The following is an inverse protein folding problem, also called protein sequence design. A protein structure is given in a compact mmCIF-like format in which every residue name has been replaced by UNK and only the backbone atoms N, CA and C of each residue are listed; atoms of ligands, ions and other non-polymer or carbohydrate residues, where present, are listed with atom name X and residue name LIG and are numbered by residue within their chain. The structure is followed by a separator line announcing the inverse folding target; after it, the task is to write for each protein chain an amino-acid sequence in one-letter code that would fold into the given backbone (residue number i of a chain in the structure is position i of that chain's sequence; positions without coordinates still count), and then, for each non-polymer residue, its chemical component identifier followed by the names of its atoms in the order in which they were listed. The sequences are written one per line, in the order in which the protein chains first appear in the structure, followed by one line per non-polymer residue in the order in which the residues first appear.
data_IF_658109283689
#
_entry.id   IF_658109283689
#
_cell.length_a   1.000
_cell.length_b   1.000
_cell.length_c   1.000
_cell.angle_alpha   90.00
_cell.angle_beta   90.00
_cell.angle_gamma   90.00
#
_symmetry.space_group_name_H-M   'P 1'
#
loop_
_entity.id
_entity.type
_entity.pdbx_description
1 polymer ?
#
# COMPACT_ATOMS: atom_id res chain seq x y z
N UNK A 1 2.62 9.45 -20.11
CA UNK A 1 3.81 8.63 -19.99
C UNK A 1 3.35 7.93 -18.87
N UNK A 2 3.60 6.34 -18.89
CA UNK A 2 3.18 5.19 -18.60
C UNK A 2 3.51 5.10 -16.76
N UNK A 3 2.65 4.76 -15.92
CA UNK A 3 2.77 4.74 -14.77
C UNK A 3 2.43 3.49 -13.82
N UNK A 4 3.05 2.66 -13.61
CA UNK A 4 2.40 1.52 -12.95
C UNK A 4 2.64 1.07 -11.52
N UNK A 5 1.74 1.77 -10.54
CA UNK A 5 1.45 1.34 -9.57
C UNK A 5 1.85 0.02 -8.62
N UNK A 6 2.86 -0.25 -7.93
CA UNK A 6 3.56 -1.15 -7.30
C UNK A 6 2.89 -1.66 -5.79
N UNK A 7 2.88 -0.71 -5.04
CA UNK A 7 2.23 -0.89 -3.42
C UNK A 7 1.58 0.72 -3.17
N UNK A 8 0.66 0.67 -2.50
CA UNK A 8 0.28 1.46 -1.68
C UNK A 8 0.07 1.42 -0.63
N UNK A 9 0.78 2.39 0.67
CA UNK A 9 0.98 2.32 1.74
C UNK A 9 -0.19 3.09 2.42
N UNK A 10 -0.88 3.07 3.48
CA UNK A 10 -1.69 3.66 3.51
C UNK A 10 -0.79 5.02 4.78
N UNK A 11 -1.74 6.15 4.61
CA UNK A 11 -0.56 7.25 6.04
C UNK A 11 -1.63 7.33 7.16
N UNK A 12 -1.11 8.35 8.12
CA UNK A 12 -1.55 8.47 8.94
C UNK A 12 -2.95 8.84 9.05
N UNK A 13 -3.70 9.21 7.73
CA UNK A 13 -4.99 9.34 7.86
C UNK A 13 -5.61 9.01 6.47
N UNK A 14 -6.99 8.69 6.58
CA UNK A 14 -7.40 8.31 4.44
C UNK A 14 -7.02 8.89 3.44
N UNK A 15 -6.81 10.29 4.12
CA UNK A 15 -7.08 11.32 2.84
C UNK A 15 -4.72 11.28 2.50
N UNK A 16 -4.30 10.87 3.35
CA UNK A 16 -2.79 10.96 3.05
C UNK A 16 -2.39 9.15 2.57
N UNK A 17 -1.59 8.81 1.63
CA UNK A 17 -0.71 8.02 1.37
C UNK A 17 0.59 7.76 1.15
N UNK A 18 1.33 6.74 0.81
CA UNK A 18 2.34 6.55 0.56
C UNK A 18 2.59 5.59 -0.78
N UNK A 19 3.20 5.90 -1.99
CA UNK A 19 2.95 5.58 -3.62
C UNK A 19 4.33 4.92 -3.71
N UNK A 20 4.63 3.70 -4.11
CA UNK A 20 5.65 3.04 -4.62
C UNK A 20 4.72 2.57 -6.24
N UNK A 21 5.43 2.96 -7.23
CA UNK A 21 5.40 2.97 -9.07
C UNK A 21 6.81 2.92 -9.15
N UNK A 22 6.52 2.15 -10.66
CA UNK A 22 7.05 2.12 -11.75
C UNK A 22 6.97 3.72 -12.32
N UNK A 23 7.74 4.03 -13.25
CA UNK A 23 7.45 5.26 -13.62
C UNK A 23 8.85 5.54 -15.07
N UNK A 24 8.32 6.07 -16.00
CA UNK A 24 9.74 6.00 -17.03
C UNK A 24 10.51 7.57 -16.77
N UNK A 25 12.02 7.44 -16.97
CA UNK A 25 12.73 8.65 -16.38
C UNK A 25 12.75 9.71 -17.52
N UNK A 26 13.32 11.02 -18.12
CA UNK A 26 13.46 11.74 -19.14
C UNK A 26 14.23 10.73 -20.45
N UNK A 27 14.61 9.71 -19.97
CA UNK A 27 15.65 8.42 -21.39
C UNK A 27 14.42 7.25 -21.56
N UNK A 28 13.40 7.43 -21.13
CA UNK A 28 12.32 6.25 -21.02
C UNK A 28 12.88 5.33 -20.29
N UNK A 29 13.68 5.57 -19.82
CA UNK A 29 14.01 4.40 -18.65
C UNK A 29 13.10 4.12 -17.43
N UNK A 30 12.99 2.53 -17.29
CA UNK A 30 11.77 2.48 -15.75
C UNK A 30 12.90 2.85 -14.83
N UNK A 31 12.39 3.07 -13.78
CA UNK A 31 12.52 3.89 -12.29
C UNK A 31 12.03 3.67 -11.72
N UNK A 32 12.26 3.41 -10.24
CA UNK A 32 11.06 3.18 -9.12
C UNK A 32 11.31 4.14 -8.26
N UNK A 33 9.85 4.96 -7.73
CA UNK A 33 9.81 6.23 -7.29
C UNK A 33 8.65 5.92 -5.81
N UNK A 34 9.42 6.87 -5.09
CA UNK A 34 8.29 6.68 -3.96
C UNK A 34 7.35 7.69 -3.98
N UNK A 35 6.11 7.90 -3.78
CA UNK A 35 5.36 9.22 -4.42
C UNK A 35 4.68 9.62 -2.68
N UNK A 36 4.75 11.18 -1.87
CA UNK A 36 3.33 11.10 -0.91
C UNK A 36 2.41 11.64 -1.60
N UNK A 37 1.11 11.13 -1.51
CA UNK A 37 0.08 11.75 -1.94
C UNK A 37 -0.72 12.04 -1.34
N UNK A 38 -1.89 12.67 -1.68
CA UNK A 38 -2.74 13.46 -0.68
C UNK A 38 -4.19 13.35 -1.60
N UNK A 39 -5.21 13.04 -0.67
CA UNK A 39 -6.69 13.27 -1.48
C UNK A 39 -7.10 14.22 -1.38
N UNK A 40 -8.08 14.56 -2.58
CA UNK A 40 -8.58 16.30 -2.10
C UNK A 40 -9.91 15.44 -2.60
N UNK A 41 -11.39 16.17 -2.43
CA UNK A 41 -12.56 15.68 -2.79
C UNK A 41 -12.87 16.16 -4.70
N UNK A 42 -12.17 17.18 -4.97
CA UNK A 42 -12.38 17.98 -6.04
C UNK A 42 -11.51 17.02 -6.94
N UNK A 43 -10.13 16.84 -7.05
CA UNK A 43 -8.99 16.33 -7.68
C UNK A 43 -8.71 14.80 -8.09
N UNK A 44 -9.21 14.31 -6.87
CA UNK A 44 -8.62 12.49 -6.52
C UNK A 44 -7.35 13.12 -5.62
N UNK A 45 -6.54 11.94 -5.96
CA UNK A 45 -5.06 12.07 -5.55
C UNK A 45 -4.01 12.52 -6.28
N UNK A 46 -3.33 13.19 -5.88
CA UNK A 46 -2.37 14.17 -5.98
C UNK A 46 -0.78 13.81 -5.58
N UNK A 47 0.27 14.05 -6.59
CA UNK A 47 1.48 14.26 -5.34
C UNK A 47 1.86 15.08 -4.88
N UNK A 48 2.37 14.83 -4.07
CA UNK A 48 3.17 16.19 -2.83
C UNK A 48 4.27 16.06 -3.10
N UNK A 49 5.21 14.82 -3.14
CA UNK A 49 7.05 14.93 -3.03
C UNK A 49 6.59 13.39 -3.65
N UNK A 50 8.12 13.45 -4.61
CA UNK A 50 8.37 12.41 -5.53
C UNK A 50 9.86 11.83 -5.03
N UNK A 51 10.43 10.89 -4.74
CA UNK A 51 11.46 10.57 -5.32
C UNK A 51 12.36 9.14 -5.92
N UNK A 52 12.92 9.24 -6.48
CA UNK A 52 13.99 7.84 -7.20
C UNK A 52 14.25 7.04 -5.93
N UNK A 53 14.03 5.93 -5.90
CA UNK A 53 14.32 5.18 -5.05
C UNK A 53 15.28 3.88 -5.82
N UNK A 54 16.29 3.45 -5.55
CA UNK A 54 16.79 2.33 -6.05
C UNK A 54 16.10 1.01 -5.63
N UNK A 55 16.56 -0.12 -6.72
CA UNK A 55 15.29 -1.72 -6.15
C UNK A 55 15.79 -1.80 -5.08
N UNK A 56 16.81 -1.76 -4.19
CA UNK A 56 17.52 -2.77 -3.00
C UNK A 56 16.63 -1.33 -1.86
N UNK A 57 16.74 -0.23 -2.15
CA UNK A 57 15.91 0.18 -1.13
C UNK A 57 14.74 -0.01 -0.68
N UNK A 58 14.01 -0.33 -1.84
CA UNK A 58 12.29 -0.70 -2.16
C UNK A 58 12.15 -2.23 -0.91
N UNK A 59 13.27 -2.84 -0.69
CA UNK A 59 13.24 -4.51 -0.10
C UNK A 59 13.20 -3.70 1.46
N UNK A 60 14.05 -2.81 1.76
CA UNK A 60 14.24 -2.67 3.51
C UNK A 60 12.92 -1.46 3.43
N UNK A 61 12.86 -0.71 2.65
CA UNK A 61 11.00 0.21 2.53
C UNK A 61 10.22 -0.68 3.28
N UNK A 62 9.73 -2.20 2.30
CA UNK A 62 8.76 -2.94 2.66
C UNK A 62 8.78 -3.29 3.89
N UNK A 63 9.89 -4.00 4.13
CA UNK A 63 10.25 -4.44 5.55
C UNK A 63 10.11 -4.03 6.73
N UNK A 64 10.30 -1.97 7.19
CA UNK A 64 10.01 -1.33 7.74
C UNK A 64 8.45 -0.86 7.71
N UNK A 65 7.97 -0.51 6.62
CA UNK A 65 6.71 -0.66 6.96
C UNK A 65 5.97 -1.54 7.30
N UNK A 66 5.54 -3.03 6.61
CA UNK A 66 4.93 -3.98 7.18
C UNK A 66 5.39 -4.42 8.71
N UNK A 67 6.44 -4.22 8.93
CA UNK A 67 6.78 -4.31 10.67
C UNK A 67 6.15 -3.13 11.43
N UNK A 68 5.98 -2.17 11.18
CA UNK A 68 5.64 -1.19 11.99
C UNK A 68 3.68 -1.13 11.97
N UNK A 69 2.95 -1.90 10.28
CA UNK A 69 2.36 -2.33 10.14
C UNK A 69 1.60 -2.84 10.97
N UNK A 70 2.32 -4.39 11.38
CA UNK A 70 2.11 -5.16 12.33
C UNK A 70 2.29 -4.72 14.30
N UNK A 71 2.96 -3.99 14.30
CA UNK A 71 2.89 -3.59 15.62
C UNK A 71 2.28 -2.42 16.27
N UNK A 72 1.31 -2.05 15.43
CA UNK A 72 -0.31 -1.51 16.14
C UNK A 72 -1.20 -2.37 17.30
N UNK A 73 -0.98 -1.68 18.44
CA UNK A 73 -1.26 -2.73 19.74
C UNK A 73 -2.82 -2.54 19.39
N UNK A 74 -3.38 -4.04 18.72
CA UNK A 74 -4.95 -3.39 19.06
C UNK A 74 -5.13 -3.82 20.04
N UNK A 75 -6.14 -2.07 20.31
CA UNK A 75 -6.17 -2.26 21.79
C UNK A 75 -7.62 -3.34 22.14
N UNK A 76 -7.14 -4.57 22.55
CA UNK A 76 -7.59 -5.84 22.80
C UNK A 76 -9.26 -5.50 24.08
N UNK A 77 -10.38 -4.79 22.99
CA UNK A 77 -11.56 -4.34 23.65
C UNK A 77 -12.20 -5.78 24.47
N UNK A 78 -12.53 -5.80 25.20
CA UNK A 78 -13.00 -7.54 25.70
C UNK A 78 -13.79 -8.47 25.15
N UNK A 79 -13.40 -9.50 25.22
CA UNK A 79 -13.98 -10.86 24.39
C UNK A 79 -15.53 -10.47 24.27
N UNK A 80 -16.11 -10.47 23.30
CA UNK A 80 -17.78 -10.84 23.33
C UNK A 80 -17.65 -11.50 21.95
N UNK A 81 -18.24 -12.88 22.23
CA UNK A 81 -18.64 -13.69 21.33
C UNK A 81 -18.95 -13.43 20.11
N UNK A 82 -18.22 -13.13 19.09
CA UNK A 82 -18.60 -13.57 17.99
C UNK A 82 -17.35 -13.91 16.61
N UNK A 83 -16.70 -14.96 16.52
CA UNK A 83 -15.95 -15.29 15.57
C UNK A 83 -16.21 -15.13 14.32
N UNK A 84 -15.39 -14.55 13.15
CA UNK A 84 -15.60 -14.24 11.87
C UNK A 84 -15.92 -15.83 11.83
N UNK A 85 -17.14 -15.58 10.60
CA UNK A 85 -17.22 -17.10 10.07
C UNK A 85 -16.55 -16.93 8.67
N UNK A 86 -15.41 -17.93 8.39
CA UNK A 86 -14.72 -18.14 7.76
C UNK A 86 -15.66 -19.19 6.89
N UNK A 87 -16.27 -18.85 5.37
CA UNK A 87 -16.83 -19.65 4.55
C UNK A 87 -16.32 -19.98 3.58
N UNK A 88 -15.88 -21.66 3.92
CA UNK A 88 -14.92 -22.63 2.95
C UNK A 88 -15.78 -22.85 1.75
N UNK A 89 -15.00 -23.05 0.75
CA UNK A 89 -15.86 -23.22 -0.41
C UNK A 89 -15.03 -24.41 -0.63
N UNK A 90 -15.46 -25.81 -0.35
CA UNK A 90 -15.33 -27.05 -0.59
C UNK A 90 -16.67 -27.55 -0.68
N UNK A 91 -16.84 -27.59 -1.63
CA UNK A 91 -17.87 -28.79 -2.37
C UNK A 91 -18.34 -28.22 -3.62
N UNK A 92 -17.86 -27.29 -4.92
CA UNK A 92 -19.08 -27.67 -5.72
C UNK A 92 -18.21 -27.85 -7.25
N UNK A 93 -17.42 -29.21 -6.67
CA UNK A 93 -17.19 -30.49 -7.95
C UNK A 93 -17.45 -31.95 -7.64
N UNK A 94 -18.39 -32.11 -7.48
CA UNK A 94 -18.55 -33.89 -7.40
C UNK A 94 -20.03 -33.85 -7.32
N UNK A 95 -21.09 -34.21 -8.50
CA UNK A 95 -22.11 -34.72 -9.14
C UNK A 95 -22.79 -33.82 -9.55
#
# INVERSE_FOLDING_TARGET
MSSTILNVFPGSCDDHRLVLAREADAHQRPVLVLRQETRSPHVGWFVQSRIVIEPNQVSALKMTLTSNLVQQPTEELPVSESAPSVLRFDAAMAG
#
